data_IF_548797626874
#
_entry.id   IF_548797626874
#
_cell.length_a   1.000
_cell.length_b   1.000
_cell.length_c   1.000
_cell.angle_alpha   90.00
_cell.angle_beta   90.00
_cell.angle_gamma   90.00
#
_symmetry.space_group_name_H-M   'P 1'
#
loop_
_entity.id
_entity.type
_entity.pdbx_description
1 polymer ?
#
# COMPACT_ATOMS: atom_id res chain seq x y z
N UNK A 1 -2.73 -12.91 -3.08
CA UNK A 1 -2.97 -12.33 -4.74
C UNK A 1 -4.13 -11.96 -5.14
N UNK A 2 -4.53 -10.66 -4.75
CA UNK A 2 -6.05 -10.03 -4.89
C UNK A 2 -6.76 -10.09 -6.00
N UNK A 3 -8.32 -10.52 -6.13
CA UNK A 3 -8.67 -10.38 -7.66
C UNK A 3 -9.08 -9.26 -8.04
N UNK A 4 -9.43 -9.12 -9.41
CA UNK A 4 -9.98 -7.78 -9.68
C UNK A 4 -11.08 -7.12 -8.90
N UNK A 5 -11.94 -7.97 -8.56
CA UNK A 5 -13.29 -7.74 -7.55
C UNK A 5 -12.64 -6.91 -5.93
N UNK A 6 -11.91 -7.87 -5.46
CA UNK A 6 -11.25 -7.37 -4.24
C UNK A 6 -10.50 -6.24 -4.87
N UNK A 7 -9.37 -5.81 -5.44
CA UNK A 7 -8.76 -4.61 -5.91
C UNK A 7 -9.78 -3.86 -6.18
N UNK A 8 -11.39 -3.83 -6.65
CA UNK A 8 -12.21 -2.36 -6.52
C UNK A 8 -12.46 -2.54 -5.68
N UNK A 9 -12.96 -2.86 -4.84
CA UNK A 9 -13.06 -2.91 -3.56
C UNK A 9 -12.51 -1.98 -2.36
N UNK A 10 -10.95 -2.42 -2.06
CA UNK A 10 -10.40 -1.84 -1.65
C UNK A 10 -9.75 0.12 -2.45
N UNK A 11 -9.83 -0.16 -3.58
CA UNK A 11 -9.55 0.78 -4.19
C UNK A 11 -10.69 2.17 -3.79
N UNK A 12 -12.28 1.48 -3.71
CA UNK A 12 -13.19 2.33 -3.48
C UNK A 12 -12.93 2.96 -1.79
N UNK A 13 -12.55 1.36 -1.27
CA UNK A 13 -12.54 2.30 0.89
C UNK A 13 -11.11 2.74 0.79
N UNK A 14 -10.54 3.10 -0.15
CA UNK A 14 -9.10 3.83 -0.53
C UNK A 14 -9.34 5.17 -1.06
N UNK A 15 -10.35 5.69 -1.72
CA UNK A 15 -10.78 7.28 -2.07
C UNK A 15 -10.49 7.68 -1.06
N UNK A 16 -11.32 7.67 0.18
CA UNK A 16 -11.47 8.62 1.29
C UNK A 16 -10.12 8.44 1.86
N UNK A 17 -9.14 7.86 1.97
CA UNK A 17 -7.67 7.47 2.65
C UNK A 17 -6.51 8.71 2.22
N UNK A 18 -5.95 9.76 2.99
CA UNK A 18 -4.83 10.29 2.27
C UNK A 18 -3.27 9.81 2.68
N UNK A 19 -3.03 9.92 1.90
CA UNK A 19 -1.87 9.32 1.41
C UNK A 19 -0.96 9.38 3.13
N UNK A 20 -0.61 8.79 3.52
CA UNK A 20 0.35 8.61 4.95
C UNK A 20 2.08 8.49 5.11
N UNK A 21 2.16 8.14 4.40
CA UNK A 21 3.68 7.95 4.06
C UNK A 21 3.83 8.82 2.39
N UNK A 22 5.02 8.99 2.52
CA UNK A 22 5.31 9.96 1.16
C UNK A 22 6.91 9.63 0.56
N UNK A 23 6.87 8.58 -0.47
CA UNK A 23 8.60 8.32 -0.83
C UNK A 23 9.22 9.63 -1.55
N UNK A 24 10.41 10.04 -0.86
CA UNK A 24 10.73 11.38 -2.29
C UNK A 24 12.68 11.02 -2.21
N UNK A 25 13.22 12.04 -2.36
CA UNK A 25 14.62 11.49 -2.75
C UNK A 25 15.46 10.27 -2.25
N UNK A 26 15.23 10.01 -0.95
CA UNK A 26 16.17 9.34 -0.02
C UNK A 26 15.22 7.61 -0.79
N UNK A 27 14.35 7.72 -1.48
CA UNK A 27 13.77 6.33 -1.96
C UNK A 27 12.81 5.54 -0.69
N UNK A 28 13.63 4.52 -1.44
CA UNK A 28 12.31 2.99 0.19
C UNK A 28 13.12 2.96 0.73
N UNK A 29 13.35 3.23 2.17
CA UNK A 29 14.30 2.50 2.93
C UNK A 29 13.71 1.68 3.90
N UNK A 30 14.38 0.95 4.43
CA UNK A 30 14.28 -0.27 5.23
C UNK A 30 13.43 -0.41 6.33
N UNK A 31 13.59 1.54 7.21
CA UNK A 31 12.81 1.84 7.84
C UNK A 31 11.78 2.43 7.50
N UNK A 32 11.29 2.99 6.59
CA UNK A 32 9.73 3.38 6.04
C UNK A 32 9.00 1.77 5.58
N UNK A 33 9.79 1.36 5.04
CA UNK A 33 9.14 -0.28 4.80
C UNK A 33 8.33 -0.88 6.13
N UNK A 34 9.50 -0.60 7.18
CA UNK A 34 8.97 -1.40 8.53
C UNK A 34 7.81 -0.66 9.36
N UNK A 35 8.08 0.99 9.11
CA UNK A 35 6.55 1.67 9.00
C UNK A 35 5.84 1.89 8.31
N UNK A 36 5.44 1.54 6.89
CA UNK A 36 4.37 1.13 6.23
C UNK A 36 4.04 -0.08 6.57
N UNK A 37 4.52 -1.38 6.71
CA UNK A 37 4.21 -2.76 7.88
C UNK A 37 3.48 -2.39 8.77
N UNK A 38 4.31 -2.21 9.60
CA UNK A 38 3.35 -1.67 11.04
C UNK A 38 2.44 -0.89 10.96
N UNK A 39 2.01 0.26 9.81
CA UNK A 39 0.80 0.80 9.75
C UNK A 39 0.03 -0.06 9.64
N UNK A 40 0.03 -0.78 8.30
CA UNK A 40 -1.03 -1.82 7.72
C UNK A 40 -1.22 -2.85 8.24
N UNK A 41 -0.26 -3.66 9.31
CA UNK A 41 -0.58 -4.45 10.38
C UNK A 41 -1.90 -4.02 11.38
N UNK A 42 -2.12 -2.57 11.08
CA UNK A 42 -3.11 -1.92 12.37
C UNK A 42 -4.46 -1.71 11.13
N UNK A 43 -3.92 -1.09 9.74
CA UNK A 43 -5.40 -0.60 9.80
C UNK A 43 -5.80 -1.52 8.17
N UNK A 44 -4.93 -1.72 8.00
CA UNK A 44 -4.53 -3.18 6.41
C UNK A 44 -4.63 -2.69 5.36
N UNK A 45 -4.99 -1.05 5.05
CA UNK A 45 -5.39 -0.70 4.05
C UNK A 45 -4.41 0.89 4.17
N UNK A 46 -3.72 1.19 3.32
CA UNK A 46 -2.89 2.41 3.48
C UNK A 46 -2.40 3.25 2.10
N UNK A 47 -2.34 4.81 1.75
CA UNK A 47 -1.90 5.40 0.54
C UNK A 47 -0.77 5.81 1.05
N UNK A 48 0.25 5.35 0.36
CA UNK A 48 1.70 6.15 -0.37
C UNK A 48 1.99 7.01 -1.40
N UNK A 49 2.66 8.06 -1.05
CA UNK A 49 2.60 8.90 -2.27
C UNK A 49 4.26 9.14 -2.91
N UNK A 50 4.55 8.73 -4.55
CA UNK A 50 5.88 8.99 -4.81
C UNK A 50 5.79 10.56 -5.09
N UNK A 51 6.73 11.03 -4.58
CA UNK A 51 7.49 12.16 -5.55
C UNK A 51 8.53 12.82 -6.79
N UNK A 52 7.97 13.71 -7.24
CA UNK A 52 9.05 12.82 -8.41
C UNK A 52 10.67 13.57 -8.38
N UNK A 53 11.48 13.63 -7.74
CA UNK A 53 12.58 13.31 -6.62
C UNK A 53 13.16 12.11 -6.51
N UNK A 54 12.10 11.23 -6.76
CA UNK A 54 12.15 9.34 -5.93
C UNK A 54 13.16 8.85 -7.62
N UNK A 55 14.47 8.47 -6.80
CA UNK A 55 15.21 7.88 -7.97
C UNK A 55 14.40 6.65 -8.01
N UNK A 56 13.30 5.97 -7.42
CA UNK A 56 13.01 4.67 -8.03
C UNK A 56 11.75 4.67 -8.81
N UNK A 57 11.51 3.98 -10.06
CA UNK A 57 10.65 3.50 -10.48
C UNK A 57 9.50 3.10 -9.72
N UNK A 58 8.07 2.96 -10.10
CA UNK A 58 7.06 2.81 -9.58
C UNK A 58 6.96 1.29 -9.37
N UNK A 59 6.99 1.11 -10.57
CA UNK A 59 7.30 -0.62 -10.98
C UNK A 59 8.63 -1.32 -9.73
N UNK A 60 9.80 -0.50 -9.69
CA UNK A 60 10.46 -0.75 -8.54
C UNK A 60 10.10 -0.57 -6.87
N UNK A 61 9.00 -0.07 -5.80
CA UNK A 61 8.63 0.57 -5.38
C UNK A 61 7.53 -0.63 -5.13
N UNK A 62 6.78 -1.87 -6.23
CA UNK A 62 5.47 -2.22 -5.94
C UNK A 62 5.95 -3.56 -5.91
N UNK A 63 7.20 -3.83 -6.92
CA UNK A 63 8.09 -5.08 -6.37
C UNK A 63 8.72 -5.53 -4.70
N UNK A 64 9.41 -4.04 -4.32
CA UNK A 64 9.59 -4.21 -3.30
C UNK A 64 8.90 -4.47 -1.69
N UNK A 65 7.42 -3.49 -2.31
CA UNK A 65 6.60 -4.01 -1.43
C UNK A 65 6.02 -5.32 -1.96
N UNK A 66 5.88 -5.93 -2.75
CA UNK A 66 5.12 -7.61 -2.72
C UNK A 66 6.45 -8.11 -2.18
N UNK A 67 7.79 -8.18 -2.48
CA UNK A 67 8.55 -8.72 -1.65
C UNK A 67 8.80 -8.90 0.04
N UNK A 68 8.19 -7.84 0.85
CA UNK A 68 7.68 -7.40 1.90
C UNK A 68 6.09 -8.25 2.42
N UNK A 69 5.75 -9.43 1.67
CA UNK A 69 4.27 -9.30 1.16
C UNK A 69 3.33 -8.72 1.60
N UNK A 70 3.43 -7.47 0.58
CA UNK A 70 2.29 -6.23 0.56
C UNK A 70 1.33 -6.38 -0.13
N UNK A 71 0.56 -6.47 -0.84
CA UNK A 71 -0.30 -6.44 -2.21
C UNK A 71 -0.58 -5.21 -2.77
N UNK A 72 -0.69 -4.95 -3.89
CA UNK A 72 -1.19 -3.95 -4.79
C UNK A 72 -2.37 -4.04 -4.94
N UNK A 73 -3.15 -2.95 -4.22
CA UNK A 73 -4.90 -2.93 -4.33
C UNK A 73 -4.80 -1.95 -5.45
N UNK A 74 -3.85 -0.71 -5.65
CA UNK A 74 -4.12 -0.03 -7.09
C UNK A 74 -3.14 0.94 -6.97
N UNK A 75 -3.47 1.89 -7.90
CA UNK A 75 -2.63 3.04 -7.97
C UNK A 75 -3.37 4.12 -8.44
N UNK A 76 -3.30 5.09 -8.01
CA UNK A 76 -3.97 6.34 -8.47
C UNK A 76 -2.85 7.98 -8.36
N UNK A 77 -2.54 8.00 -9.54
CA UNK A 77 -1.40 8.98 -10.42
C UNK A 77 -0.02 8.09 -9.98
N UNK A 78 0.63 9.50 -9.05
CA UNK A 78 1.72 8.97 -8.02
C UNK A 78 1.62 8.49 -6.84
N UNK A 79 0.35 8.20 -6.71
CA UNK A 79 0.36 7.32 -5.25
C UNK A 79 -0.38 5.65 -5.42
N UNK A 80 0.36 4.94 -4.57
CA UNK A 80 -0.29 3.92 -4.35
C UNK A 80 -0.85 3.44 -3.14
N UNK A 81 -1.75 2.26 -3.53
CA UNK A 81 -2.87 1.73 -2.36
C UNK A 81 -2.76 0.76 -2.19
N UNK A 82 -1.67 0.30 -1.00
CA UNK A 82 -1.20 -0.71 -0.50
C UNK A 82 -2.35 -1.56 0.19
N UNK A 83 -2.19 -2.78 0.50
CA UNK A 83 -2.73 -3.54 1.24
C UNK A 83 -2.29 -4.96 2.09
N UNK A 84 -2.53 -5.47 3.36
CA UNK A 84 -1.93 -6.38 3.56
C UNK A 84 -3.00 -6.84 4.47
N UNK A 85 -3.09 -8.26 4.48
CA UNK A 85 -4.40 -8.44 5.21
C UNK A 85 -4.21 -9.73 6.46
N UNK A 86 -4.59 -8.73 7.61
CA UNK A 86 -4.05 -9.35 8.96
C UNK A 86 -5.35 -10.24 9.02
N UNK A 87 -5.00 -11.70 9.37
CA UNK A 87 -6.22 -12.54 9.58
C UNK A 87 -6.63 -12.39 11.76
N UNK A 88 -5.30 -11.81 12.48
CA UNK A 88 -5.11 -11.58 13.76
C UNK A 88 -6.26 -10.02 14.11
N UNK A 89 -7.09 -9.52 13.42
CA UNK A 89 -7.67 -8.01 13.74
C UNK A 89 -9.05 -8.54 13.32
N UNK A 90 -9.60 -8.03 14.83
CA UNK A 90 -11.10 -8.07 14.65
C UNK A 90 -11.58 -7.01 14.03
N UNK A 91 -11.01 -6.02 13.29
CA UNK A 91 -11.66 -5.20 12.61
C UNK A 91 -11.24 -5.41 11.05
N UNK A 92 -11.21 -6.32 10.48
CA UNK A 92 -10.82 -7.36 9.04
C UNK A 92 -11.32 -6.25 8.25
N UNK A 93 -10.47 -5.99 7.21
CA UNK A 93 -11.77 -5.82 5.44
C UNK A 93 -12.06 -6.82 5.07
N UNK A 94 -13.44 -7.14 5.21
CA UNK A 94 -14.16 -8.05 4.38
C UNK A 94 -13.85 -8.10 3.15
N UNK A 95 -13.23 -8.99 2.27
CA UNK A 95 -12.76 -8.93 0.56
C UNK A 95 -14.12 -9.47 0.27
N UNK A 96 -14.81 -8.57 -1.14
CA UNK A 96 -15.64 -9.61 -1.74
C UNK A 96 -15.59 -10.92 -2.44
N UNK A 97 -16.28 -12.05 -2.72
CA UNK A 97 -15.77 -13.31 -2.89
C UNK A 97 -15.92 -13.35 -4.35
#
# INVERSE_FOLDING_TARGET
MLTGKQKSFLRAKGQRLKPVFQIGKTGLTAELLNSVLDNLLKNELLKVSILDTCPLSKEELINAFQDAGIELAGSIGKTLLLYKGNPRLEQKITLPR
#
